data_IF_467951027810
#
_entry.id   IF_467951027810
#
_cell.length_a   1.000
_cell.length_b   1.000
_cell.length_c   1.000
_cell.angle_alpha   90.00
_cell.angle_beta   90.00
_cell.angle_gamma   90.00
#
_symmetry.space_group_name_H-M   'P 1'
#
loop_
_entity.id
_entity.type
_entity.pdbx_description
1 polymer ?
#
# COMPACT_ATOMS: atom_id res chain seq x y z
N UNK A 1 -14.34 -2.32 -1.85
CA UNK A 1 -12.82 -1.18 -1.28
C UNK A 1 -12.60 0.12 -0.99
N UNK A 2 -12.01 0.43 0.38
CA UNK A 2 -12.49 1.92 0.61
C UNK A 2 -10.87 2.50 0.64
N UNK A 3 -10.55 3.17 -0.10
CA UNK A 3 -9.25 3.62 -0.17
C UNK A 3 -9.07 5.11 0.67
N UNK A 4 -8.03 5.54 1.86
CA UNK A 4 -8.22 6.83 2.44
C UNK A 4 -6.65 6.99 2.42
N UNK A 5 -6.51 7.89 1.71
CA UNK A 5 -4.82 8.48 1.68
C UNK A 5 -4.48 9.65 2.99
N UNK A 6 -3.25 10.05 3.69
CA UNK A 6 -3.03 10.48 4.62
C UNK A 6 -1.58 11.26 4.29
N UNK A 7 -1.40 12.18 3.41
CA UNK A 7 -0.66 13.08 2.86
C UNK A 7 0.69 13.58 4.20
N UNK A 8 0.74 12.56 4.94
CA UNK A 8 1.90 13.59 6.22
C UNK A 8 2.06 14.90 6.42
N UNK A 9 3.61 15.18 5.83
CA UNK A 9 3.97 16.39 5.74
C UNK A 9 4.44 16.33 4.25
N UNK A 10 3.59 15.83 3.27
CA UNK A 10 3.81 16.19 1.99
C UNK A 10 3.08 17.07 1.07
N UNK A 11 3.38 17.80 0.72
CA UNK A 11 2.63 18.72 -0.59
C UNK A 11 1.10 17.98 -0.89
N UNK A 12 -0.28 17.79 -0.15
CA UNK A 12 -1.09 17.60 -1.06
C UNK A 12 -1.79 17.90 -2.11
N UNK A 13 -2.03 17.01 -3.17
CA UNK A 13 -2.01 17.39 -4.27
C UNK A 13 -3.03 16.43 -4.84
N UNK A 14 -3.95 16.92 -5.45
CA UNK A 14 -4.88 15.81 -6.41
C UNK A 14 -4.60 14.96 -7.22
N UNK A 15 -3.44 15.14 -7.71
CA UNK A 15 -2.74 14.08 -8.72
C UNK A 15 -1.70 12.80 -7.89
N UNK A 16 -1.37 13.34 -6.82
CA UNK A 16 -0.66 12.23 -5.65
C UNK A 16 -2.27 11.59 -5.59
N UNK A 17 -3.34 11.78 -5.12
CA UNK A 17 -4.35 10.95 -4.53
C UNK A 17 -4.69 10.00 -5.38
N UNK A 18 -4.68 10.67 -6.74
CA UNK A 18 -5.42 9.93 -8.31
C UNK A 18 -4.48 8.75 -8.54
N UNK A 19 -3.38 9.50 -8.14
CA UNK A 19 -2.21 7.90 -8.55
C UNK A 19 -2.00 7.28 -7.49
N UNK A 20 -1.96 7.72 -5.98
CA UNK A 20 -2.41 6.75 -4.65
C UNK A 20 -3.81 5.51 -5.30
N UNK A 21 -4.77 6.04 -5.82
CA UNK A 21 -5.48 5.20 -6.12
C UNK A 21 -5.58 4.25 -6.93
N UNK A 22 -5.10 4.84 -8.32
CA UNK A 22 -4.73 3.50 -9.36
C UNK A 22 -3.99 2.84 -8.85
N UNK A 23 -2.89 3.18 -8.34
CA UNK A 23 -2.17 1.62 -8.35
C UNK A 23 -2.17 0.97 -6.88
N UNK A 24 -3.15 1.44 -6.19
CA UNK A 24 -3.85 0.35 -4.73
C UNK A 24 -4.61 -0.18 -5.77
N UNK A 25 -5.58 0.47 -6.48
CA UNK A 25 -6.56 -0.47 -6.77
C UNK A 25 -6.15 -1.16 -8.29
N UNK A 26 -4.43 -1.25 -9.04
CA UNK A 26 -4.19 -2.40 -9.69
C UNK A 26 -3.95 -3.15 -9.31
N UNK A 27 -3.00 -3.20 -8.34
CA UNK A 27 -2.31 -3.87 -7.00
C UNK A 27 -3.80 -4.28 -6.30
N UNK A 28 -4.48 -4.29 -6.27
CA UNK A 28 -5.59 -5.25 -5.24
C UNK A 28 -6.59 -5.55 -6.40
N UNK A 29 -6.67 -5.39 -7.53
CA UNK A 29 -7.66 -5.73 -8.63
C UNK A 29 -8.54 -7.04 -7.90
N UNK A 30 -7.85 -8.29 -7.95
CA UNK A 30 -7.78 -9.73 -8.15
C UNK A 30 -8.34 -10.03 -6.59
N UNK A 31 -8.15 -8.90 -5.57
CA UNK A 31 -9.03 -9.21 -4.40
C UNK A 31 -9.53 -8.45 -3.84
N UNK A 32 -10.28 -7.28 -4.23
CA UNK A 32 -10.90 -5.98 -4.06
C UNK A 32 -12.06 -6.02 -3.27
N UNK A 33 -12.36 -7.50 -3.68
CA UNK A 33 -13.83 -7.86 -2.60
C UNK A 33 -13.77 -8.57 -1.66
N UNK A 34 -12.23 -8.97 -0.94
CA UNK A 34 -11.66 -9.24 -0.06
C UNK A 34 -11.49 -8.13 1.06
N UNK A 35 -11.22 -6.90 0.01
CA UNK A 35 -10.60 -6.25 0.78
C UNK A 35 -11.70 -4.66 1.27
N UNK A 36 -11.62 -4.81 2.73
CA UNK A 36 -12.58 -3.72 3.82
C UNK A 36 -12.10 -1.91 3.64
N UNK A 37 -10.87 -1.83 3.33
CA UNK A 37 -9.98 -0.66 4.07
C UNK A 37 -8.67 -0.74 3.25
N UNK A 38 -8.16 0.51 2.88
CA UNK A 38 -6.85 0.72 2.39
C UNK A 38 -6.45 1.76 2.88
N UNK A 39 -5.15 2.33 4.23
CA UNK A 39 -5.07 3.31 4.53
C UNK A 39 -3.25 3.32 3.86
N UNK A 40 -3.29 4.15 3.14
CA UNK A 40 -2.09 4.81 2.68
C UNK A 40 -1.46 6.33 3.39
N UNK A 41 -0.24 6.27 3.94
CA UNK A 41 0.40 7.30 4.56
C UNK A 41 1.33 7.45 3.64
N UNK A 42 1.98 9.08 3.61
CA UNK A 42 2.95 9.60 2.24
C UNK A 42 3.68 10.30 3.69
N UNK A 43 5.21 10.30 3.73
CA UNK A 43 5.79 11.23 4.01
C UNK A 43 6.98 11.83 3.80
N UNK A 44 7.29 13.02 3.64
CA UNK A 44 8.95 13.43 3.36
C UNK A 44 9.49 13.16 4.80
N UNK A 45 10.47 12.31 4.25
CA UNK A 45 11.67 12.04 5.49
C UNK A 45 12.86 13.26 5.21
N UNK A 46 12.22 14.48 6.15
CA UNK A 46 13.90 15.40 5.73
C UNK A 46 15.44 14.94 6.48
N UNK A 47 15.71 14.24 5.66
CA UNK A 47 17.26 13.96 6.18
C UNK A 47 18.32 14.79 5.78
N UNK A 48 19.22 14.41 6.01
CA UNK A 48 20.66 15.93 5.77
C UNK A 48 20.84 15.25 4.32
N UNK A 49 20.47 16.56 2.77
CA UNK A 49 20.59 16.91 1.43
C UNK A 49 21.56 15.42 1.13
N UNK A 50 20.22 14.32 0.31
CA UNK A 50 20.73 13.03 -0.91
C UNK A 50 20.08 12.40 0.14
N UNK A 51 18.91 11.44 -0.77
CA UNK A 51 19.05 9.90 -0.15
C UNK A 51 17.66 9.79 -1.00
N UNK A 52 17.48 8.79 -0.10
CA UNK A 52 15.77 8.27 -0.50
C UNK A 52 14.50 9.40 0.74
N UNK A 53 14.13 10.11 0.57
CA UNK A 53 13.57 11.25 1.27
C UNK A 53 12.07 11.50 1.12
N UNK A 54 11.38 10.23 0.42
CA UNK A 54 10.35 10.43 0.06
C UNK A 54 9.76 8.47 0.83
N UNK A 55 9.10 8.38 1.31
CA UNK A 55 8.20 7.46 2.25
C UNK A 55 6.87 7.03 1.91
N UNK A 56 6.31 6.09 1.35
CA UNK A 56 4.67 5.03 1.26
C UNK A 56 4.88 4.25 1.89
N UNK A 57 3.81 4.10 2.94
CA UNK A 57 3.47 2.77 3.67
C UNK A 57 1.87 2.76 3.70
N UNK A 58 1.65 1.43 3.38
CA UNK A 58 0.58 0.54 2.63
C UNK A 58 -0.09 0.05 3.64
N UNK A 59 -0.94 -0.08 4.57
CA UNK A 59 -2.18 -0.89 5.48
C UNK A 59 -3.24 -1.32 4.31
N UNK A 60 -3.62 -2.77 4.45
CA UNK A 60 -4.85 -3.35 3.75
C UNK A 60 -5.06 -4.13 4.87
N UNK A 61 -6.43 -3.89 5.09
CA UNK A 61 -7.84 -4.93 5.70
C UNK A 61 -8.33 -5.72 4.36
N UNK A 62 -8.00 -7.00 5.40
CA UNK A 62 -8.74 -7.92 4.38
C UNK A 62 -9.77 -8.39 5.20
N UNK A 63 -11.22 -8.86 5.01
CA UNK A 63 -12.20 -9.36 5.79
C UNK A 63 -11.46 -10.90 6.13
N UNK A 64 -11.81 -10.97 7.97
CA UNK A 64 -11.71 -12.34 8.30
C UNK A 64 -9.95 -12.64 8.19
N UNK A 65 -9.02 -11.64 7.89
CA UNK A 65 -7.58 -11.84 8.10
C UNK A 65 -7.02 -10.26 9.15
N UNK A 66 -5.47 -10.47 9.49
CA UNK A 66 -4.96 -9.47 9.86
C UNK A 66 -4.51 -8.32 8.81
N UNK A 67 -4.39 -7.10 9.10
CA UNK A 67 -4.18 -6.49 9.23
C UNK A 67 -2.14 -6.64 7.97
N UNK A 68 -2.50 -5.93 6.51
CA UNK A 68 -0.98 -6.41 6.23
C UNK A 68 -0.27 -4.98 5.82
N UNK A 69 0.31 -4.54 6.79
CA UNK A 69 1.48 -3.73 6.20
C UNK A 69 2.31 -3.53 5.19
N UNK A 70 3.13 -2.54 4.60
CA UNK A 70 3.94 -2.66 3.61
C UNK A 70 4.46 -1.11 3.34
N UNK A 71 5.80 -0.80 3.59
CA UNK A 71 6.48 0.62 3.36
C UNK A 71 7.69 0.40 2.40
N UNK A 72 7.82 1.63 1.78
CA UNK A 72 8.65 1.89 0.54
C UNK A 72 9.46 3.37 0.87
N UNK A 73 10.95 3.37 1.05
CA UNK A 73 11.26 4.25 0.82
C UNK A 73 11.96 4.71 -0.76
N UNK A 74 11.94 5.89 -1.54
CA UNK A 74 12.19 6.12 -2.05
C UNK A 74 12.46 7.57 -2.76
N UNK A 75 13.08 8.09 -4.00
CA UNK A 75 13.85 9.85 -3.88
C UNK A 75 12.68 10.18 -4.26
N UNK A 76 11.39 9.81 -4.79
CA UNK A 76 10.22 10.76 -5.02
C UNK A 76 9.02 9.61 -4.46
N UNK A 77 7.94 10.66 -4.18
CA UNK A 77 7.06 9.90 -4.08
C UNK A 77 6.17 9.22 -4.86
N UNK A 78 6.10 9.62 -5.96
CA UNK A 78 5.23 8.81 -6.94
C UNK A 78 6.24 6.95 -7.00
N UNK A 79 7.58 7.38 -6.96
CA UNK A 79 8.59 5.75 -6.99
C UNK A 79 8.19 4.85 -5.68
N UNK A 80 7.81 6.00 -4.69
CA UNK A 80 7.80 5.01 -3.02
C UNK A 80 6.49 4.37 -3.01
N UNK A 81 5.29 5.03 -3.76
CA UNK A 81 3.82 4.99 -4.01
C UNK A 81 3.83 3.40 -5.06
N UNK A 82 4.54 2.94 -5.85
CA UNK A 82 4.52 1.84 -7.34
C UNK A 82 5.29 1.06 -6.46
N UNK A 83 6.76 1.14 -5.87
CA UNK A 83 6.80 0.03 -5.21
C UNK A 83 6.90 -0.98 -4.22
N UNK A 84 5.90 0.16 -3.14
CA UNK A 84 4.65 -0.02 -2.26
C UNK A 84 3.68 -0.74 -2.49
N UNK A 85 3.41 -0.48 -3.30
CA UNK A 85 2.21 -1.04 -4.22
C UNK A 85 2.22 -2.26 -4.68
N UNK A 86 3.47 -2.78 -5.42
CA UNK A 86 4.05 -3.58 -5.68
C UNK A 86 4.15 -5.00 -4.45
N UNK A 87 4.45 -4.23 -3.89
CA UNK A 87 5.30 -4.87 -2.33
C UNK A 87 3.88 -5.69 -1.71
N UNK A 88 2.40 -4.30 -1.96
CA UNK A 88 0.97 -4.89 -1.40
C UNK A 88 0.59 -6.23 -2.08
N UNK A 89 0.24 -5.82 -3.58
CA UNK A 89 0.09 -6.91 -4.24
C UNK A 89 1.13 -8.67 -3.70
N UNK A 90 2.02 -8.69 -3.59
CA UNK A 90 2.50 -9.50 -3.52
C UNK A 90 2.77 -10.28 -2.24
N UNK A 91 2.15 -9.16 -1.09
CA UNK A 91 1.89 -9.82 0.41
C UNK A 91 0.35 -10.04 0.44
N UNK A 92 -0.39 -9.56 0.02
CA UNK A 92 -2.45 -9.92 0.08
C UNK A 92 -1.91 -11.42 -0.63
N UNK A 93 -1.58 -11.78 -2.06
CA UNK A 93 -1.11 -13.02 -2.16
C UNK A 93 -0.79 -13.58 -1.63
N UNK A 94 0.41 -13.63 -1.16
CA UNK A 94 0.95 -14.73 0.29
C UNK A 94 -0.13 -15.10 1.28
N UNK A 95 -0.75 -13.95 1.53
CA UNK A 95 -1.40 -13.87 3.00
C UNK A 95 -2.64 -14.82 2.75
N UNK A 96 -3.29 -14.63 1.78
CA UNK A 96 -4.46 -15.39 1.05
C UNK A 96 -4.51 -16.74 0.66
N UNK A 97 -3.39 -17.37 0.15
CA UNK A 97 -2.69 -18.43 -0.22
C UNK A 97 -2.53 -19.03 0.95
N UNK A 98 -2.03 -18.63 1.24
CA UNK A 98 -1.33 -19.67 2.99
C UNK A 98 -2.37 -19.93 3.71
N UNK A 99 -3.58 -18.92 3.83
CA UNK A 99 -5.26 -18.73 4.98
C UNK A 99 -5.87 -20.29 3.81
N UNK A 100 -5.93 -20.57 2.19
CA UNK A 100 -6.70 -20.96 1.56
C UNK A 100 -5.82 -22.70 1.90
N UNK A 101 -4.51 -22.68 2.12
CA UNK A 101 -3.62 -24.09 1.92
C UNK A 101 -4.13 -24.46 3.44
N UNK A 102 -4.10 -23.38 4.76
CA UNK A 102 -4.52 -24.46 5.81
C UNK A 102 -5.46 -24.74 5.92
N UNK A 103 -6.92 -24.00 5.26
CA UNK A 103 -7.95 -24.19 5.49
C UNK A 103 -8.51 -26.49 4.52
N UNK A 104 -7.30 -26.12 3.75
CA UNK A 104 -7.52 -27.79 2.95
C UNK A 104 -6.84 -28.82 3.54
N UNK A 105 -6.09 -28.57 4.37
CA UNK A 105 -5.54 -29.66 5.77
C UNK A 105 -6.95 -30.34 6.22
N UNK A 106 -7.04 -31.85 6.22
CA UNK A 106 -7.64 -32.35 7.12
C UNK A 106 -7.61 -32.39 8.32
#
# INVERSE_FOLDING_TARGET
>A
MQIQVNPGDVDHSDAIETFVEEQVTHALRHHAEQVTRVEVHLRDMNGPKSGKDKRCMIEVRLAGHDPIAVEEDATSLYDAITKAAGKLQRAVQRKIERHEAHKSTP
#
